data_IF_488598296454
#
_entry.id   IF_488598296454
#
_cell.length_a   1.000
_cell.length_b   1.000
_cell.length_c   1.000
_cell.angle_alpha   90.00
_cell.angle_beta   90.00
_cell.angle_gamma   90.00
#
_symmetry.space_group_name_H-M   'P 1'
#
loop_
_entity.id
_entity.type
_entity.pdbx_description
1 polymer ?
#
# COMPACT_ATOMS: atom_id res chain seq x y z
N UNK A 1 -1.63 -23.55 -17.70
CA UNK A 1 -2.28 -23.80 -16.43
C UNK A 1 -0.94 -22.54 -15.50
N UNK A 2 -1.39 -21.89 -14.99
CA UNK A 2 -0.84 -20.69 -14.04
C UNK A 2 -0.75 -21.58 -12.80
N UNK A 3 0.97 -22.15 -12.31
CA UNK A 3 1.26 -23.02 -11.47
C UNK A 3 1.80 -22.03 -10.42
N UNK A 4 1.42 -21.29 -9.40
CA UNK A 4 1.88 -20.67 -8.06
C UNK A 4 3.14 -21.47 -7.60
N UNK A 5 3.15 -22.83 -7.34
CA UNK A 5 3.77 -23.73 -6.35
C UNK A 5 4.89 -23.52 -7.33
N UNK A 6 5.20 -22.77 -8.62
CA UNK A 6 6.42 -22.68 -8.85
C UNK A 6 7.69 -21.65 -8.24
N UNK A 7 6.95 -20.97 -7.47
CA UNK A 7 7.33 -19.74 -6.97
C UNK A 7 7.58 -20.25 -5.20
N UNK A 8 7.46 -21.51 -4.69
CA UNK A 8 7.85 -21.90 -3.21
C UNK A 8 6.33 -22.14 -2.55
N UNK A 9 5.14 -21.59 -3.19
CA UNK A 9 4.02 -21.48 -2.72
C UNK A 9 2.72 -22.79 -2.85
N UNK A 10 3.36 -23.72 -2.19
CA UNK A 10 2.93 -25.44 -2.35
C UNK A 10 1.10 -25.02 -2.15
N UNK A 11 0.64 -25.86 -3.27
CA UNK A 11 -1.36 -26.08 -3.02
C UNK A 11 -1.87 -24.47 -3.75
N UNK A 12 -1.26 -23.47 -4.08
CA UNK A 12 -1.46 -22.18 -4.75
C UNK A 12 -1.32 -22.01 -6.36
N UNK A 13 -2.93 -22.65 -7.21
CA UNK A 13 -2.95 -22.85 -8.56
C UNK A 13 -3.60 -21.22 -8.95
N UNK A 14 -3.65 -21.26 -10.01
CA UNK A 14 -4.78 -20.22 -11.15
C UNK A 14 -6.04 -19.88 -10.65
N UNK A 15 -6.20 -21.42 -10.02
CA UNK A 15 -7.97 -20.88 -9.90
C UNK A 15 -8.42 -20.04 -8.88
N UNK A 16 -7.59 -19.26 -7.24
CA UNK A 16 -7.68 -18.74 -6.52
C UNK A 16 -7.44 -17.36 -7.37
N UNK A 17 -7.08 -17.27 -8.23
CA UNK A 17 -6.27 -16.23 -9.15
C UNK A 17 -7.34 -14.88 -9.60
N UNK A 18 -6.83 -13.24 -9.29
CA UNK A 18 -7.44 -12.32 -9.84
C UNK A 18 -7.60 -12.12 -11.23
N UNK A 19 -8.07 -12.11 -12.10
CA UNK A 19 -7.92 -12.01 -13.51
C UNK A 19 -8.07 -9.91 -13.87
N UNK A 20 -7.27 -9.56 -14.05
CA UNK A 20 -7.39 -8.05 -14.53
C UNK A 20 -7.12 -8.10 -16.38
N UNK A 21 -8.56 -7.43 -16.72
CA UNK A 21 -7.87 -6.75 -18.17
C UNK A 21 -8.61 -5.04 -18.03
N UNK A 22 -7.17 -4.91 -18.90
CA UNK A 22 -7.57 -3.35 -18.96
C UNK A 22 -7.01 -2.73 -20.20
N UNK A 23 -7.79 -1.52 -20.94
CA UNK A 23 -7.02 -0.47 -21.83
C UNK A 23 -5.76 0.18 -21.69
N UNK A 24 -5.11 0.69 -22.64
CA UNK A 24 -4.28 1.54 -22.71
C UNK A 24 -4.33 2.82 -22.09
N UNK A 25 -3.76 2.97 -20.80
CA UNK A 25 -3.62 4.27 -19.73
C UNK A 25 -4.70 4.28 -18.29
N UNK A 26 -4.77 2.41 -18.14
CA UNK A 26 -5.57 2.45 -17.43
C UNK A 26 -5.02 1.97 -16.29
N UNK A 27 -5.00 2.59 -15.24
CA UNK A 27 -4.14 2.43 -13.73
C UNK A 27 -4.74 2.16 -12.72
N UNK A 28 -3.67 1.64 -11.76
CA UNK A 28 -3.99 1.89 -10.15
C UNK A 28 -3.68 2.92 -9.09
N UNK A 29 -4.50 3.61 -8.97
CA UNK A 29 -3.52 4.78 -7.98
C UNK A 29 -2.69 3.83 -6.91
N UNK A 30 -1.46 4.67 -6.88
CA UNK A 30 -0.54 4.53 -5.81
C UNK A 30 -0.80 4.05 -4.20
N UNK A 31 -0.25 2.73 -4.29
CA UNK A 31 -1.56 2.15 -2.91
C UNK A 31 -0.31 0.89 -2.35
N UNK A 32 -0.16 0.73 -1.32
CA UNK A 32 0.17 -0.36 -0.69
C UNK A 32 -0.82 -1.73 -0.23
N UNK A 33 -0.34 -3.07 -0.20
CA UNK A 33 -1.29 -3.89 0.30
C UNK A 33 -1.24 -4.17 1.28
N UNK A 34 -2.27 -4.24 2.69
CA UNK A 34 -2.07 -3.87 4.28
C UNK A 34 -1.44 -5.67 4.93
N UNK A 35 -1.69 -6.91 4.15
CA UNK A 35 -0.86 -8.00 4.51
C UNK A 35 -0.83 -8.33 3.03
N UNK A 36 -0.24 -9.64 2.98
CA UNK A 36 0.60 -10.55 2.21
C UNK A 36 1.63 -9.84 1.18
N UNK A 37 1.71 -11.13 0.54
CA UNK A 37 2.61 -10.36 -0.90
C UNK A 37 1.94 -10.68 -2.33
N UNK A 38 2.50 -10.19 -3.00
CA UNK A 38 1.72 -9.95 -4.44
C UNK A 38 2.66 -10.79 -5.26
N UNK A 39 1.97 -11.96 -6.16
CA UNK A 39 2.26 -12.82 -7.06
C UNK A 39 1.52 -12.46 -8.79
N UNK A 40 2.02 -11.20 -9.47
CA UNK A 40 1.63 -10.88 -10.79
C UNK A 40 2.27 -11.75 -11.93
N UNK A 41 1.64 -12.00 -12.65
CA UNK A 41 1.59 -12.75 -14.28
C UNK A 41 1.13 -11.74 -15.32
N UNK A 42 1.84 -11.55 -16.09
CA UNK A 42 1.76 -10.71 -17.35
C UNK A 42 1.08 -11.65 -18.07
N UNK A 43 0.18 -12.05 -18.77
CA UNK A 43 -0.40 -12.71 -19.82
C UNK A 43 -0.30 -12.08 -21.05
N UNK A 44 -0.72 -10.66 -21.23
CA UNK A 44 -1.13 -10.18 -22.53
C UNK A 44 -0.96 -8.53 -22.41
N UNK A 45 0.18 -7.98 -23.56
CA UNK A 45 0.15 -6.73 -23.19
C UNK A 45 1.33 -6.36 -22.27
N UNK A 46 1.50 -5.17 -22.21
CA UNK A 46 2.37 -4.07 -21.08
C UNK A 46 1.74 -3.37 -20.41
N UNK A 47 2.62 -3.86 -18.80
CA UNK A 47 2.13 -3.11 -17.96
C UNK A 47 3.35 -2.45 -17.08
N UNK A 48 3.36 -1.13 -17.06
CA UNK A 48 4.51 -0.57 -16.16
C UNK A 48 3.99 -0.18 -14.55
N UNK A 49 5.22 -0.83 -13.58
CA UNK A 49 5.02 -0.99 -12.18
C UNK A 49 6.21 0.11 -11.52
N UNK A 50 5.64 1.35 -10.94
CA UNK A 50 6.37 2.07 -10.20
C UNK A 50 6.24 1.33 -8.58
N UNK A 51 7.32 1.25 -8.09
CA UNK A 51 7.64 0.46 -6.94
C UNK A 51 8.21 1.60 -6.33
N UNK A 52 7.83 1.84 -4.72
CA UNK A 52 8.46 2.40 -3.85
C UNK A 52 8.40 1.58 -2.50
N UNK A 53 9.79 1.19 -2.01
CA UNK A 53 9.67 0.54 -0.99
C UNK A 53 9.26 1.31 0.52
N UNK A 54 8.85 0.02 1.80
CA UNK A 54 8.24 0.57 2.63
C UNK A 54 8.77 1.56 3.47
N UNK A 55 10.12 1.66 3.27
CA UNK A 55 10.67 2.95 4.23
C UNK A 55 10.73 4.15 3.71
N UNK A 56 9.85 4.08 2.17
CA UNK A 56 9.22 5.48 1.93
C UNK A 56 7.75 5.55 2.08
N UNK A 57 7.09 5.04 3.41
CA UNK A 57 5.90 5.57 3.37
C UNK A 57 5.37 7.08 3.84
N UNK A 58 6.39 7.65 4.67
CA UNK A 58 6.58 8.93 5.07
C UNK A 58 6.33 9.86 4.02
N UNK A 59 7.15 9.71 2.32
CA UNK A 59 7.05 10.68 1.54
C UNK A 59 5.72 10.17 0.64
N UNK A 60 4.79 9.14 1.00
CA UNK A 60 3.75 8.63 0.17
C UNK A 60 2.10 9.35 0.19
N UNK A 61 2.78 10.38 1.84
CA UNK A 61 1.04 10.59 1.98
C UNK A 61 0.17 9.50 2.57
N UNK A 62 -0.07 8.34 3.17
CA UNK A 62 -1.15 7.25 3.33
C UNK A 62 -2.31 7.97 3.78
N UNK A 63 -3.19 7.26 3.18
CA UNK A 63 -5.19 7.51 3.15
C UNK A 63 -5.63 6.40 3.52
N UNK A 64 -6.68 6.75 3.90
CA UNK A 64 -7.87 5.29 4.47
C UNK A 64 -9.06 5.51 3.95
N UNK A 65 -8.71 7.21 3.26
CA UNK A 65 -10.17 7.22 2.62
C UNK A 65 -10.00 7.66 1.36
N UNK A 66 -10.82 7.46 0.16
CA UNK A 66 -11.69 6.31 0.24
C UNK A 66 -10.83 5.04 0.79
N UNK A 67 -11.92 4.31 1.26
CA UNK A 67 -11.73 2.95 2.41
C UNK A 67 -11.70 1.90 1.32
N UNK A 68 -11.07 0.93 1.12
CA UNK A 68 -11.25 0.10 0.08
C UNK A 68 -10.35 -1.02 1.22
N UNK A 69 -11.26 -2.03 1.42
CA UNK A 69 -10.34 -3.51 1.95
C UNK A 69 -9.04 -3.93 1.65
N UNK A 70 -8.22 -4.14 2.59
CA UNK A 70 -6.72 -4.53 2.12
C UNK A 70 -5.91 -3.11 1.24
N UNK A 71 -6.23 -2.15 1.19
CA UNK A 71 -5.53 -1.14 0.56
C UNK A 71 -5.05 0.14 0.85
N UNK A 72 -4.24 0.47 1.44
CA UNK A 72 -3.33 1.79 2.08
C UNK A 72 -3.26 2.65 0.34
N UNK A 73 -3.92 3.17 -0.08
CA UNK A 73 -3.43 4.70 -0.70
C UNK A 73 -2.51 5.47 -0.96
N UNK A 74 -2.03 6.38 -1.59
CA UNK A 74 -1.33 7.53 -1.86
C UNK A 74 -1.97 8.82 -1.57
N UNK A 75 -1.93 10.03 -1.23
CA UNK A 75 -2.62 10.85 -1.51
C UNK A 75 -1.94 11.58 -2.94
N UNK A 76 -0.58 11.42 -3.27
CA UNK A 76 -0.01 11.48 -4.33
C UNK A 76 -0.24 10.89 -5.92
N UNK A 77 -0.29 11.86 -6.41
CA UNK A 77 -0.73 10.96 -7.92
C UNK A 77 0.46 10.63 -8.65
N UNK A 78 0.95 9.67 -8.59
CA UNK A 78 2.50 9.25 -9.08
C UNK A 78 2.66 9.76 -10.44
N UNK A 79 1.61 9.73 -11.39
CA UNK A 79 1.53 10.27 -13.00
C UNK A 79 1.65 11.53 -13.10
N UNK A 80 1.61 12.62 -12.09
CA UNK A 80 1.52 14.24 -11.99
C UNK A 80 1.77 14.48 -11.31
N UNK A 81 2.57 14.37 -9.87
CA UNK A 81 2.82 14.41 -8.16
C UNK A 81 2.73 16.31 -8.38
N UNK A 82 2.00 16.65 -7.33
CA UNK A 82 1.79 18.26 -6.69
C UNK A 82 2.78 18.28 -5.89
N UNK A 83 3.88 18.51 -6.45
CA UNK A 83 4.95 18.88 -5.28
C UNK A 83 5.48 20.16 -4.05
N UNK A 84 3.54 20.78 -4.69
CA UNK A 84 3.84 22.30 -3.40
C UNK A 84 3.14 21.59 -2.40
N UNK A 85 2.01 20.47 -2.28
CA UNK A 85 0.89 19.77 -1.99
C UNK A 85 1.92 18.89 -0.78
N UNK A 86 2.51 17.89 -1.59
CA UNK A 86 3.04 16.81 -1.28
C UNK A 86 4.91 16.76 -1.08
N UNK A 87 5.57 17.78 -0.73
CA UNK A 87 6.80 18.30 -1.32
C UNK A 87 7.79 16.88 -0.70
N UNK A 88 7.39 16.32 0.35
CA UNK A 88 8.39 14.92 0.82
C UNK A 88 7.99 13.62 -0.29
N UNK A 89 7.23 13.89 -1.46
CA UNK A 89 7.19 13.08 -2.30
C UNK A 89 8.82 12.98 -3.24
N UNK A 90 9.34 13.88 -3.42
CA UNK A 90 11.07 14.38 -3.88
C UNK A 90 12.27 13.42 -3.35
N UNK A 91 12.26 12.89 -2.09
CA UNK A 91 12.96 11.85 -1.60
C UNK A 91 12.66 10.50 -1.40
N UNK A 92 11.45 10.31 -2.40
CA UNK A 92 10.93 8.68 -2.65
C UNK A 92 11.47 8.04 -3.77
N UNK A 93 12.35 6.95 -3.47
CA UNK A 93 13.04 6.00 -4.27
C UNK A 93 12.33 5.10 -5.27
N UNK A 94 11.87 5.49 -6.47
CA UNK A 94 11.37 4.94 -7.47
C UNK A 94 11.89 3.56 -8.00
N UNK A 95 11.52 2.61 -8.08
CA UNK A 95 11.68 1.28 -8.57
C UNK A 95 10.66 0.97 -9.98
N UNK A 96 11.32 1.28 -11.32
CA UNK A 96 10.61 1.08 -12.53
C UNK A 96 10.60 -0.06 -13.41
N UNK A 97 9.65 -0.71 -13.26
CA UNK A 97 10.21 -1.94 -14.39
C UNK A 97 8.60 -2.03 -15.50
N UNK A 98 9.12 -2.57 -16.43
CA UNK A 98 7.79 -2.54 -17.68
C UNK A 98 7.50 -4.33 -17.11
N UNK A 99 6.45 -4.67 -16.86
CA UNK A 99 6.01 -6.17 -17.04
C UNK A 99 5.45 -6.41 -18.44
N UNK A 100 6.22 -7.57 -19.41
CA UNK A 100 6.00 -8.19 -20.50
C UNK A 100 5.44 -9.29 -20.49
N UNK A 101 4.47 -9.88 -21.32
CA UNK A 101 4.04 -11.34 -21.08
C UNK A 101 4.87 -12.73 -20.71
N UNK A 102 4.57 -13.00 -20.23
CA UNK A 102 5.18 -14.50 -19.61
C UNK A 102 6.00 -14.14 -18.21
N UNK A 103 6.78 -13.03 -17.99
CA UNK A 103 7.17 -12.34 -16.72
C UNK A 103 5.92 -12.48 -15.64
N UNK A 104 6.37 -12.35 -14.37
CA UNK A 104 6.36 -12.57 -13.28
C UNK A 104 6.50 -11.32 -12.62
N UNK A 105 5.70 -10.73 -12.01
CA UNK A 105 6.53 -9.95 -10.65
C UNK A 105 6.04 -10.19 -9.45
N UNK A 106 7.25 -10.22 -8.34
CA UNK A 106 6.91 -10.42 -7.01
C UNK A 106 6.70 -9.13 -6.33
N UNK A 107 5.64 -8.45 -6.01
CA UNK A 107 5.18 -7.32 -4.96
C UNK A 107 5.46 -7.76 -3.70
N UNK A 108 6.83 -7.65 -2.82
CA UNK A 108 6.69 -7.82 -1.29
C UNK A 108 5.28 -6.94 -0.62
N UNK A 109 5.55 -8.05 0.60
CA UNK A 109 4.21 -7.21 1.92
C UNK A 109 4.87 -5.43 2.11
N UNK A 110 3.87 -4.98 2.01
CA UNK A 110 3.66 -3.08 2.35
C UNK A 110 4.50 -2.55 1.34
N UNK A 111 5.36 -3.16 0.01
CA UNK A 111 5.69 -2.22 -1.09
C UNK A 111 4.52 -1.54 -1.31
N UNK A 112 4.58 -0.37 -1.89
CA UNK A 112 3.91 0.72 -2.39
C UNK A 112 3.61 0.29 -3.97
N UNK A 113 3.31 0.52 -4.46
CA UNK A 113 2.89 0.45 -5.82
C UNK A 113 2.47 1.23 -6.79
N UNK A 114 1.75 1.73 -7.73
CA UNK A 114 1.42 1.97 -9.03
C UNK A 114 1.52 1.54 -10.10
N UNK A 115 0.67 1.04 -10.89
CA UNK A 115 0.49 -0.04 -12.39
C UNK A 115 -0.52 1.15 -13.08
N UNK A 116 -0.04 1.11 -14.44
CA UNK A 116 -0.27 1.74 -16.00
C UNK A 116 -0.46 0.47 -17.02
N UNK A 117 -1.42 0.40 -17.49
CA UNK A 117 -1.59 -0.15 -18.86
C UNK A 117 -1.23 0.34 -20.32
N UNK A 118 0.03 0.32 -20.60
CA UNK A 118 0.97 1.04 -21.54
C UNK A 118 0.68 0.26 -23.10
N UNK A 119 -0.22 -1.08 -23.07
CA UNK A 119 -0.31 -1.56 -24.37
C UNK A 119 -1.84 -1.49 -25.03
N UNK A 120 -2.57 -1.01 -26.04
CA UNK A 120 -3.84 -1.13 -26.44
C UNK A 120 -4.98 -2.23 -25.60
N UNK A 121 -4.57 -3.56 -25.21
CA UNK A 121 -4.93 -4.12 -24.60
C UNK A 121 -4.32 -5.26 -23.30
N UNK A 122 -4.41 -4.92 -22.15
CA UNK A 122 -3.52 -5.59 -21.21
C UNK A 122 -4.23 -6.70 -20.70
N UNK A 123 -3.22 -7.97 -20.04
CA UNK A 123 -4.27 -8.99 -19.43
C UNK A 123 -3.36 -9.32 -18.35
N UNK A 124 -3.24 -9.20 -17.10
CA UNK A 124 -2.62 -9.79 -15.95
C UNK A 124 -3.50 -10.97 -14.83
N UNK A 125 -2.70 -11.58 -14.28
CA UNK A 125 -3.10 -12.68 -13.24
C UNK A 125 -2.48 -12.52 -12.24
N UNK A 126 -2.83 -12.60 -11.09
CA UNK A 126 -2.29 -12.30 -10.00
C UNK A 126 -2.71 -13.28 -8.88
N UNK A 127 -2.51 -13.60 -7.39
CA UNK A 127 -2.36 -14.51 -6.70
C UNK A 127 -1.75 -13.75 -5.55
N UNK A 128 -2.27 -13.66 -4.21
CA UNK A 128 -2.45 -12.90 -2.91
C UNK A 128 -1.74 -14.08 -1.81
N UNK A 129 -0.62 -14.25 -1.73
CA UNK A 129 0.14 -15.15 -0.69
C UNK A 129 0.23 -14.67 0.72
N UNK A 130 -0.88 -15.30 1.63
CA UNK A 130 -0.89 -15.00 2.75
C UNK A 130 0.61 -15.50 3.65
N UNK A 131 0.69 -14.53 4.92
CA UNK A 131 1.87 -14.90 5.56
C UNK A 131 1.77 -14.67 6.92
N UNK A 132 2.48 -15.37 7.56
CA UNK A 132 1.85 -15.54 9.29
C UNK A 132 2.38 -13.97 9.81
N UNK A 133 2.87 -13.55 9.71
CA UNK A 133 3.45 -11.83 9.86
C UNK A 133 1.89 -11.19 9.60
N UNK A 134 1.16 -11.06 8.71
CA UNK A 134 -0.23 -10.89 8.33
C UNK A 134 -1.18 -10.49 9.42
N UNK A 135 -1.26 -11.70 10.77
CA UNK A 135 -2.02 -11.65 11.63
C UNK A 135 -2.60 -10.20 12.09
N UNK A 136 -1.57 -9.51 12.63
CA UNK A 136 -1.54 -8.20 12.84
C UNK A 136 -1.86 -7.45 12.22
N UNK A 137 -1.74 -7.18 10.80
CA UNK A 137 -2.24 -6.24 10.03
C UNK A 137 -3.33 -6.53 9.47
N UNK A 138 -3.87 -7.73 9.94
CA UNK A 138 -5.74 -8.47 9.77
C UNK A 138 -6.36 -7.25 10.67
N UNK A 139 -5.77 -7.18 12.40
CA UNK A 139 -6.37 -6.87 13.41
C UNK A 139 -6.38 -5.38 12.85
N UNK A 140 -5.44 -4.23 12.79
CA UNK A 140 -5.52 -3.12 12.29
C UNK A 140 -6.60 -3.01 10.91
N UNK A 141 -6.85 -3.91 9.90
CA UNK A 141 -7.65 -3.97 9.09
C UNK A 141 -8.82 -3.88 9.48
N UNK A 142 -8.83 -4.56 10.47
CA UNK A 142 -10.56 -5.10 11.15
C UNK A 142 -11.33 -4.05 11.86
N UNK A 143 -10.06 -3.13 12.70
CA UNK A 143 -10.59 -1.64 13.06
C UNK A 143 -10.81 -0.31 12.35
N UNK A 144 -9.72 -0.32 11.59
CA UNK A 144 -10.39 0.44 10.58
C UNK A 144 -11.88 0.35 9.71
N UNK A 145 -11.96 -0.80 9.40
CA UNK A 145 -13.32 -1.51 8.57
C UNK A 145 -14.20 -0.91 9.63
N UNK A 146 -14.29 -1.39 10.73
CA UNK A 146 -15.73 -1.14 11.80
C UNK A 146 -15.96 0.31 12.63
N UNK A 147 -14.18 1.45 12.25
CA UNK A 147 -14.92 2.27 12.36
C UNK A 147 -15.63 3.33 11.04
N UNK A 148 -14.66 3.16 10.09
CA UNK A 148 -15.44 3.83 8.88
C UNK A 148 -16.81 3.57 8.75
N UNK A 149 -17.27 1.78 8.52
CA UNK A 149 -18.73 1.59 8.71
C UNK A 149 -19.53 2.45 9.58
N UNK A 150 -18.84 2.41 10.82
CA UNK A 150 -19.95 2.83 12.44
C UNK A 150 -20.17 4.08 11.56
N UNK A 151 -19.09 4.88 11.74
CA UNK A 151 -19.10 6.63 10.98
C UNK A 151 -20.56 6.56 9.60
N UNK A 152 -19.68 5.74 8.37
CA UNK A 152 -20.84 6.12 8.01
C UNK A 152 -22.37 5.81 7.67
N UNK A 153 -22.55 4.49 8.68
CA UNK A 153 -23.80 4.03 9.25
C UNK A 153 -24.31 5.31 9.37
N UNK A 154 -23.95 6.19 10.26
CA UNK A 154 -24.41 7.01 11.03
C UNK A 154 -24.47 8.77 10.64
N UNK A 155 -24.12 8.84 9.22
CA UNK A 155 -24.28 9.88 7.86
C UNK A 155 -25.47 9.96 7.44
N UNK A 156 -26.12 11.09 7.20
CA UNK A 156 -27.51 10.95 6.08
C UNK A 156 -26.98 10.72 4.50
N UNK A 157 -27.85 9.88 4.10
CA UNK A 157 -27.48 9.30 2.43
C UNK A 157 -27.28 10.78 1.39
N UNK A 158 -27.91 11.45 1.87
CA UNK A 158 -28.03 12.87 1.35
C UNK A 158 -26.65 13.75 1.00
N UNK A 159 -25.54 13.00 1.91
CA UNK A 159 -24.31 13.76 2.14
C UNK A 159 -23.38 13.01 0.93
N UNK A 160 -22.14 13.72 -0.07
CA UNK A 160 -21.97 12.93 -1.33
C UNK A 160 -20.75 12.87 -0.83
N UNK A 161 -20.16 12.16 0.45
CA UNK A 161 -18.99 12.07 1.01
C UNK A 161 -18.52 10.58 0.65
N UNK A 162 -17.65 10.46 -0.40
CA UNK A 162 -17.18 9.54 -0.69
C UNK A 162 -16.09 8.81 -0.25
N UNK A 163 -16.53 8.14 1.12
CA UNK A 163 -15.70 7.30 2.28
C UNK A 163 -15.55 6.12 1.57
N UNK A 164 -16.21 5.55 0.68
CA UNK A 164 -15.85 4.01 0.59
C UNK A 164 -15.09 4.29 -0.88
N UNK A 165 -14.05 3.34 -1.23
CA UNK A 165 -14.31 3.55 -2.75
C UNK A 165 -15.28 2.23 -3.70
N UNK A 166 -15.21 3.28 -4.63
CA UNK A 166 -16.50 2.75 -5.56
C UNK A 166 -16.52 1.07 -5.67
N UNK A 167 -15.30 1.12 -5.50
CA UNK A 167 -15.33 -0.66 -5.83
C UNK A 167 -15.70 -1.32 -4.46
N UNK A 168 -15.59 -1.03 -3.44
CA UNK A 168 -16.15 -1.48 -1.80
C UNK A 168 -17.17 -1.73 -1.90
N UNK A 169 -17.49 -2.85 -1.24
CA UNK A 169 -18.86 -3.07 -0.91
C UNK A 169 -20.14 -2.11 -0.05
N UNK A 170 -21.33 -2.00 -0.37
CA UNK A 170 -21.91 -0.83 0.91
C UNK A 170 -21.38 -1.39 2.30
N UNK A 171 -21.75 -0.70 3.05
CA UNK A 171 -21.36 -0.51 4.83
C UNK A 171 -21.75 -1.46 5.41
N UNK A 172 -20.84 -2.50 5.55
CA UNK A 172 -21.24 -3.72 6.60
C UNK A 172 -21.85 -3.33 7.67
N UNK A 173 -22.43 -4.07 8.69
CA UNK A 173 -23.00 -3.71 9.87
C UNK A 173 -22.30 -3.73 10.91
N UNK A 174 -22.71 -3.37 11.94
CA UNK A 174 -21.60 -3.38 13.15
C UNK A 174 -21.40 -4.78 13.72
N UNK A 175 -22.49 -5.74 13.65
CA UNK A 175 -22.58 -7.11 14.04
C UNK A 175 -21.51 -7.80 12.91
N UNK A 176 -21.60 -7.75 12.31
CA UNK A 176 -20.64 -8.12 10.91
C UNK A 176 -19.68 -7.84 11.40
N UNK A 177 -18.83 -6.12 11.18
CA UNK A 177 -17.45 -5.77 11.57
C UNK A 177 -16.91 -6.40 13.00
N UNK A 178 -18.00 -6.66 13.76
CA UNK A 178 -17.21 -6.85 15.02
C UNK A 178 -16.79 -8.60 15.36
N UNK A 179 -17.75 -9.22 14.55
CA UNK A 179 -16.83 -10.59 13.82
C UNK A 179 -16.24 -10.52 13.46
N UNK A 180 -16.05 -10.26 12.25
CA UNK A 180 -14.81 -9.77 11.22
C UNK A 180 -13.56 -9.56 12.39
N UNK A 181 -13.53 -8.84 13.68
CA UNK A 181 -12.44 -8.30 14.20
C UNK A 181 -12.19 -9.09 15.11
N UNK A 182 -13.06 -10.17 16.05
CA UNK A 182 -13.06 -10.96 17.15
C UNK A 182 -12.46 -12.34 16.57
N UNK A 183 -12.85 -12.70 14.61
CA UNK A 183 -11.84 -13.79 14.09
C UNK A 183 -10.24 -13.20 13.85
N UNK A 184 -10.16 -12.15 13.52
CA UNK A 184 -8.73 -11.01 13.48
C UNK A 184 -8.15 -11.67 14.78
N UNK A 185 -8.75 -10.64 15.72
CA UNK A 185 -7.60 -11.12 17.15
C UNK A 185 -7.59 -12.15 17.51
N UNK A 186 -8.69 -13.49 17.36
CA UNK A 186 -8.56 -14.87 17.79
C UNK A 186 -7.30 -15.79 17.01
N UNK A 187 -7.10 -15.39 15.48
CA UNK A 187 -6.30 -15.48 14.64
C UNK A 187 -4.85 -15.31 14.96
N UNK A 188 -4.79 -14.23 15.78
CA UNK A 188 -3.38 -13.35 16.26
C UNK A 188 -3.20 -14.59 17.34
N UNK A 189 -4.03 -14.41 18.24
CA UNK A 189 -3.81 -15.14 19.34
C UNK A 189 -3.04 -16.58 19.45
N UNK A 190 -3.58 -17.00 18.52
CA UNK A 190 -3.29 -18.80 18.16
C UNK A 190 -1.99 -18.80 17.40
N UNK A 191 -1.79 -17.71 16.35
CA UNK A 191 -0.30 -17.74 15.94
C UNK A 191 0.51 -17.30 16.99
N UNK A 192 0.16 -16.57 17.93
CA UNK A 192 1.44 -16.33 19.56
C UNK A 192 1.84 -17.33 19.59
N UNK A 193 0.50 -18.47 20.45
CA UNK A 193 0.49 -19.83 21.15
C UNK A 193 1.82 -20.58 20.25
N UNK A 194 1.56 -21.11 18.80
CA UNK A 194 2.25 -21.83 18.22
C UNK A 194 3.64 -21.26 18.46
N UNK A 195 4.06 -19.54 18.07
CA UNK A 195 5.62 -19.54 17.84
C UNK A 195 5.94 -19.80 19.41
N UNK A 196 5.53 -19.61 20.30
CA UNK A 196 6.30 -19.74 21.85
C UNK A 196 6.32 -21.21 21.95
N UNK A 197 5.05 -22.22 21.59
CA UNK A 197 5.64 -23.48 21.81
C UNK A 197 6.59 -24.18 21.20
N UNK A 198 6.33 -23.64 19.71
CA UNK A 198 7.82 -24.19 18.88
C UNK A 198 9.25 -23.74 19.17
N UNK A 199 9.26 -22.72 19.72
CA UNK A 199 10.58 -22.08 20.12
C UNK A 199 10.67 -22.90 21.77
N UNK A 200 10.12 -23.46 22.45
CA UNK A 200 10.56 -23.87 23.36
C UNK A 200 10.64 -25.88 22.83
N UNK A 201 10.29 -26.18 21.57
CA UNK A 201 10.54 -27.23 21.43
C UNK A 201 11.83 -27.57 21.10
N UNK A 202 12.32 -26.06 20.55
CA UNK A 202 13.88 -26.24 19.56
C UNK A 202 15.02 -25.83 20.90
N UNK A 203 15.11 -25.80 21.75
CA UNK A 203 16.03 -25.29 22.99
C UNK A 203 16.12 -27.18 23.88
N UNK A 204 15.58 -28.32 23.16
CA UNK A 204 15.83 -29.69 23.79
C UNK A 204 16.18 -30.45 23.09
N UNK A 205 17.73 -30.30 22.46
CA UNK A 205 18.71 -31.13 22.44
C UNK A 205 20.30 -31.07 22.76
N UNK A 206 20.66 -31.25 23.61
CA UNK A 206 21.68 -30.82 24.31
C UNK A 206 22.19 -31.40 25.64
N UNK A 207 21.90 -32.40 26.01
CA UNK A 207 22.34 -33.02 27.48
C UNK A 207 23.62 -33.60 27.49
N UNK A 208 24.39 -32.55 28.47
CA UNK A 208 25.68 -32.96 29.03
C UNK A 208 25.78 -32.52 30.63
N UNK A 209 26.34 -33.28 31.34
CA UNK A 209 25.57 -33.65 33.16
C UNK A 209 26.52 -32.79 33.37
N UNK A 210 26.49 -31.78 34.81
CA UNK A 210 26.48 -31.60 36.09
C UNK A 210 27.87 -30.87 36.36
N UNK A 211 27.56 -29.25 36.77
CA UNK A 211 27.79 -29.50 38.44
C UNK A 211 27.64 -28.50 39.24
N UNK A 212 26.96 -28.34 40.40
CA UNK A 212 26.05 -27.72 41.41
C UNK A 212 27.10 -26.43 41.63
N UNK A 213 26.30 -25.19 42.03
CA UNK A 213 26.45 -24.73 43.29
C UNK A 213 25.11 -23.35 43.48
N UNK A 214 24.99 -23.35 44.29
CA UNK A 214 24.09 -22.11 45.11
C UNK A 214 24.28 -21.03 45.28
N UNK A 215 23.13 -19.95 44.91
CA UNK A 215 23.25 -18.97 45.65
C UNK A 215 21.76 -18.51 45.64
N UNK A 216 20.92 -18.17 46.37
CA UNK A 216 20.17 -17.14 47.33
C UNK A 216 19.53 -16.13 46.42
N UNK A 217 17.90 -16.16 46.28
CA UNK A 217 16.67 -15.13 46.62
C UNK A 217 17.53 -13.83 47.22
N UNK A 218 17.17 -12.94 47.10
CA UNK A 218 17.05 -11.54 47.74
C UNK A 218 16.17 -10.36 47.23
N UNK A 219 14.61 -10.44 47.95
CA UNK A 219 13.82 -9.43 47.78
C UNK A 219 13.67 -8.54 48.23
N UNK A 220 13.30 -7.15 48.04
CA UNK A 220 13.24 -5.82 48.29
C UNK A 220 12.55 -5.03 47.56
N UNK A 221 11.78 -4.41 48.07
CA UNK A 221 10.32 -4.21 47.59
C UNK A 221 10.76 -2.44 47.15
N UNK A 222 9.29 -1.78 46.46
CA UNK A 222 8.80 -0.75 46.05
C UNK A 222 9.88 1.14 46.17
N UNK A 223 9.74 1.55 46.18
CA UNK A 223 9.60 3.04 45.84
C UNK A 223 9.28 4.20 44.77
N UNK A 224 8.59 4.68 44.44
CA UNK A 224 8.27 5.58 43.47
C UNK A 224 8.96 7.14 43.08
N UNK A 225 8.97 6.73 41.66
CA UNK A 225 9.21 8.22 40.82
C UNK A 225 9.77 9.42 41.15
N UNK A 226 10.01 10.42 40.16
CA UNK A 226 10.48 10.13 38.96
C UNK A 226 11.73 11.32 38.49
N UNK A 227 12.60 10.79 38.25
CA UNK A 227 14.15 12.14 37.15
C UNK A 227 13.91 11.51 35.63
N UNK A 228 13.29 12.62 35.29
CA UNK A 228 13.81 13.47 33.47
C UNK A 228 14.76 12.41 33.11
N UNK A 229 13.86 11.56 31.79
CA UNK A 229 14.55 10.42 30.71
C UNK A 229 14.45 11.38 29.49
N UNK A 230 15.66 11.88 29.42
CA UNK A 230 16.30 12.57 28.37
C UNK A 230 16.06 11.24 26.97
N UNK A 231 15.23 11.94 26.16
CA UNK A 231 15.30 10.90 24.88
C UNK A 231 16.48 10.63 24.06
N UNK A 232 16.93 9.48 23.95
CA UNK A 232 17.84 9.21 23.81
C UNK A 232 17.51 8.70 22.00
N UNK A 233 17.52 9.41 21.01
CA UNK A 233 17.34 9.02 19.30
C UNK A 233 18.22 7.96 19.36
N UNK A 234 17.89 6.59 19.46
CA UNK A 234 18.17 5.77 18.86
C UNK A 234 18.23 5.53 17.16
N UNK A 235 19.09 6.00 16.59
CA UNK A 235 19.64 5.68 15.27
C UNK A 235 19.21 4.44 15.05
N UNK A 236 18.76 4.14 14.32
CA UNK A 236 18.29 2.31 13.75
C UNK A 236 19.11 2.46 12.39
N UNK A 237 20.65 2.42 12.52
CA UNK A 237 21.43 1.31 11.44
C UNK A 237 20.80 0.38 11.08
N UNK A 238 20.65 0.11 9.89
CA UNK A 238 20.33 -0.80 9.15
C UNK A 238 21.79 -1.77 8.62
N UNK A 239 21.87 -2.95 9.30
CA UNK A 239 22.99 -3.68 8.53
C UNK A 239 22.85 -4.05 7.21
N UNK A 240 23.94 -3.46 6.18
CA UNK A 240 23.60 -3.96 5.73
C UNK A 240 24.50 -5.27 5.41
N UNK A 241 23.21 -6.17 4.86
CA UNK A 241 23.56 -7.43 5.05
C UNK A 241 25.02 -8.12 4.10
N UNK A 242 25.87 -8.76 4.58
CA UNK A 242 26.51 -9.40 3.79
C UNK A 242 26.68 -10.22 3.41
N UNK A 243 27.27 -10.88 1.90
CA UNK A 243 26.83 -11.05 0.81
C UNK A 243 26.92 -12.82 0.73
N UNK A 244 26.84 -13.71 1.83
CA UNK A 244 27.08 -14.65 2.67
C UNK A 244 25.16 -15.20 3.06
N UNK A 245 25.04 -14.01 3.46
CA UNK A 245 23.43 -14.41 4.29
C UNK A 245 22.34 -14.72 2.93
N UNK A 246 22.70 -14.33 1.78
CA UNK A 246 22.02 -14.65 0.22
C UNK A 246 22.02 -15.81 -0.28
N UNK A 247 22.29 -16.88 0.34
CA UNK A 247 22.26 -18.23 0.32
C UNK A 247 21.02 -19.04 0.93
N UNK A 248 19.94 -18.53 0.15
CA UNK A 248 18.97 -19.14 -0.28
C UNK A 248 17.39 -18.80 -0.83
N UNK A 249 17.94 -17.54 -1.91
CA UNK A 249 16.96 -16.81 -2.37
C UNK A 249 15.61 -18.17 -2.75
N UNK A 250 14.70 -18.14 -2.66
CA UNK A 250 13.36 -19.57 -2.88
C UNK A 250 13.19 -19.41 -4.52
N UNK A 251 13.47 -18.27 -5.49
CA UNK A 251 12.81 -17.95 -6.54
C UNK A 251 13.92 -18.24 -7.55
N UNK A 252 14.77 -19.25 -7.36
CA UNK A 252 15.84 -19.23 -8.01
C UNK A 252 16.62 -18.86 -8.67
N UNK A 253 17.66 -18.54 -10.14
CA UNK A 253 18.70 -18.08 -11.07
C UNK A 253 17.96 -16.99 -11.47
N UNK A 254 16.81 -17.06 -11.95
CA UNK A 254 15.99 -16.47 -12.42
C UNK A 254 15.12 -15.13 -11.88
N UNK A 255 15.18 -14.90 -10.57
CA UNK A 255 15.14 -14.09 -9.82
C UNK A 255 16.02 -12.63 -10.46
N UNK A 256 15.09 -11.81 -10.50
CA UNK A 256 16.07 -10.68 -11.30
C UNK A 256 15.76 -9.26 -10.15
N UNK A 257 16.28 -8.72 -9.33
CA UNK A 257 16.06 -7.22 -8.66
C UNK A 257 15.92 -6.47 -9.65
N UNK A 258 14.85 -5.72 -9.45
CA UNK A 258 14.32 -4.38 -9.59
C UNK A 258 14.82 -3.41 -9.26
N UNK A 259 15.83 -2.73 -9.89
CA UNK A 259 16.84 -1.26 -9.31
C UNK A 259 16.14 -0.07 -9.39
N UNK A 260 16.37 0.62 -8.55
CA UNK A 260 16.25 2.08 -8.24
C UNK A 260 16.56 3.06 -9.82
N UNK A 261 15.49 3.57 -10.15
CA UNK A 261 15.76 4.47 -11.25
C UNK A 261 16.63 5.82 -10.55
N UNK A 262 17.71 5.59 -11.60
CA UNK A 262 18.89 6.67 -11.15
C UNK A 262 18.55 8.15 -11.53
N UNK A 263 18.25 8.80 -10.56
CA UNK A 263 17.75 10.29 -11.07
C UNK A 263 18.93 10.68 -11.27
N UNK A 264 18.38 11.19 -13.02
CA UNK A 264 19.33 11.67 -13.90
C UNK A 264 18.52 12.71 -13.86
N UNK A 265 19.17 14.14 -12.92
CA UNK A 265 18.85 15.08 -12.93
C UNK A 265 19.08 16.21 -14.18
N UNK A 266 17.93 16.11 -14.71
CA UNK A 266 17.76 16.97 -16.19
C UNK A 266 17.59 18.40 -16.16
N UNK A 267 18.56 19.03 -16.33
CA UNK A 267 18.82 20.35 -16.21
C UNK A 267 17.99 20.35 -17.80
N UNK A 268 17.02 20.63 -17.86
CA UNK A 268 16.72 21.68 -18.99
C UNK A 268 16.29 23.02 -19.03
N UNK A 269 17.30 23.75 -19.05
CA UNK A 269 17.32 25.08 -19.53
C UNK A 269 16.28 25.28 -20.81
N UNK A 270 15.24 26.40 -20.20
CA UNK A 270 14.84 26.85 -21.85
C UNK A 270 15.57 27.13 -22.87
N UNK A 271 15.02 26.55 -23.80
CA UNK A 271 15.25 27.45 -25.47
C UNK A 271 13.90 27.00 -26.01
N UNK A 272 13.10 27.72 -26.52
CA UNK A 272 12.37 27.24 -27.38
C UNK A 272 12.68 27.30 -28.78
N UNK A 273 11.84 25.89 -29.38
CA UNK A 273 11.42 26.18 -31.62
C UNK A 273 12.64 25.34 -31.80
N UNK A 274 11.90 24.44 -32.53
CA UNK A 274 11.70 23.98 -34.43
C UNK A 274 11.74 22.66 -34.75
N UNK A 275 10.48 22.84 -35.11
CA UNK A 275 9.40 21.71 -35.66
C UNK A 275 10.04 21.52 -37.10
N UNK A 276 10.78 20.57 -37.50
CA UNK A 276 11.21 19.69 -38.95
C UNK A 276 10.83 18.38 -39.28
N UNK A 277 9.79 18.31 -39.77
CA UNK A 277 9.01 17.28 -40.54
C UNK A 277 9.81 16.88 -42.08
N UNK A 278 10.82 15.75 -42.12
CA UNK A 278 10.91 15.21 -43.25
C UNK A 278 11.40 13.92 -43.35
N UNK A 279 10.68 13.00 -43.45
CA UNK A 279 10.60 12.07 -45.02
C UNK A 279 11.60 10.99 -44.67
N UNK A 280 11.28 10.02 -44.96
CA UNK A 280 11.60 8.81 -45.77
C UNK A 280 10.46 8.20 -45.96
N UNK A 281 10.36 7.98 -47.34
CA UNK A 281 9.09 7.19 -48.33
C UNK A 281 10.27 6.14 -48.23
N UNK A 282 9.01 4.51 -48.14
CA UNK A 282 9.91 3.97 -48.84
C UNK A 282 8.18 3.12 -49.44
N UNK A 283 7.48 3.05 -50.68
CA UNK A 283 6.92 2.26 -50.97
C UNK A 283 6.89 0.73 -51.44
N UNK A 284 5.43 0.05 -50.57
CA UNK A 284 5.19 -1.00 -51.59
C UNK A 284 3.74 -1.18 -51.52
N UNK A 285 3.00 -1.14 -52.81
CA UNK A 285 1.58 -1.32 -52.62
C UNK A 285 0.88 -2.28 -52.42
N UNK A 286 -0.30 -2.21 -52.30
CA UNK A 286 -1.54 -3.85 -52.09
C UNK A 286 -2.81 -2.78 -51.64
N UNK A 287 -3.62 -2.43 -51.94
CA UNK A 287 -4.99 -1.97 -52.58
C UNK A 287 -5.72 -3.03 -51.25
N UNK A 288 -7.09 -2.88 -51.20
CA UNK A 288 -7.65 -2.15 -51.33
C UNK A 288 -8.97 -1.90 -50.06
N UNK A 289 -9.79 -0.57 -50.59
CA UNK A 289 -11.06 -0.19 -49.51
C UNK A 289 -11.41 -0.07 -48.01
N UNK A 290 -11.50 0.96 -47.27
CA UNK A 290 -12.34 1.23 -45.79
C UNK A 290 -12.39 2.35 -45.52
N UNK A 291 -12.85 3.29 -46.43
CA UNK A 291 -12.87 4.77 -45.37
C UNK A 291 -13.58 4.61 -44.10
N UNK A 292 -13.59 4.94 -43.07
CA UNK A 292 -13.98 6.02 -41.94
C UNK A 292 -13.21 6.80 -41.17
N UNK A 293 -13.34 8.12 -41.47
CA UNK A 293 -12.72 9.10 -40.57
C UNK A 293 -13.97 8.82 -39.72
N UNK A 294 -13.85 9.62 -38.54
CA UNK A 294 -14.98 9.87 -37.36
C UNK A 294 -13.66 10.78 -36.17
N UNK A 295 -13.72 11.61 -37.16
CA UNK A 295 -13.63 12.86 -35.58
C UNK A 295 -13.27 12.49 -33.68
N UNK A 296 -11.68 12.98 -33.61
CA UNK A 296 -11.21 12.76 -32.55
C UNK A 296 -12.34 13.86 -31.63
N UNK A 297 -12.88 13.93 -30.74
CA UNK A 297 -13.61 15.01 -29.72
C UNK A 297 -12.29 14.81 -28.84
N UNK A 298 -11.79 15.41 -28.64
CA UNK A 298 -11.06 15.78 -26.91
C UNK A 298 -11.74 15.82 -25.48
N UNK A 299 -12.28 15.27 -25.02
CA UNK A 299 -12.46 15.52 -23.86
C UNK A 299 -11.99 16.03 -23.02
N UNK A 300 -11.31 17.10 -22.64
CA UNK A 300 -11.16 18.19 -21.70
C UNK A 300 -12.08 17.68 -20.24
N UNK A 301 -11.53 17.21 -19.63
CA UNK A 301 -12.34 17.04 -18.00
C UNK A 301 -11.21 18.10 -17.27
N UNK A 302 -12.20 19.33 -17.34
CA UNK A 302 -11.48 20.50 -16.43
C UNK A 302 -11.90 20.18 -15.21
N UNK A 303 -12.17 20.27 -14.05
CA UNK A 303 -12.06 20.00 -13.00
C UNK A 303 -12.08 21.37 -12.25
N UNK A 304 -12.63 22.55 -12.63
CA UNK A 304 -12.67 23.81 -12.30
C UNK A 304 -14.11 23.98 -11.57
N UNK A 305 -14.39 23.62 -10.01
CA UNK A 305 -15.69 24.10 -9.75
C UNK A 305 -15.49 25.13 -8.74
N UNK A 306 -15.70 26.10 -9.18
CA UNK A 306 -15.79 27.76 -8.74
C UNK A 306 -16.99 28.17 -9.02
N UNK A 307 -17.96 27.65 -7.91
CA UNK A 307 -19.13 28.53 -7.59
C UNK A 307 -19.17 29.93 -7.29
N UNK A 308 -19.51 30.76 -7.95
CA UNK A 308 -19.71 32.09 -8.05
C UNK A 308 -21.16 32.67 -6.69
N UNK A 309 -20.81 33.08 -5.85
CA UNK A 309 -21.88 32.89 -5.33
C UNK A 309 -22.09 34.98 -5.05
N UNK A 310 -23.27 35.09 -5.27
CA UNK A 310 -23.99 37.26 -5.49
C UNK A 310 -22.89 37.81 -4.37
N UNK A 311 -22.63 38.89 -5.28
CA UNK A 311 -22.31 40.04 -4.18
C UNK A 311 -23.71 40.87 -3.43
N UNK A 312 -23.63 41.04 -2.39
CA UNK A 312 -24.66 42.00 -1.58
C UNK A 312 -23.89 42.50 -0.49
N UNK A 313 -23.13 43.56 0.08
CA UNK A 313 -22.42 44.29 0.71
C UNK A 313 -23.02 44.10 2.47
N UNK A 314 -22.70 44.25 3.30
CA UNK A 314 -22.59 44.28 4.28
C UNK A 314 -21.25 44.81 5.22
N UNK A 315 -20.98 45.43 5.83
CA UNK A 315 -19.68 45.64 6.80
C UNK A 315 -20.23 44.77 7.69
N UNK A 316 -19.15 44.37 8.56
CA UNK A 316 -18.68 44.65 10.15
C UNK A 316 -17.79 43.64 10.61
N UNK A 317 -16.70 43.97 10.85
CA UNK A 317 -16.09 43.04 12.33
C UNK A 317 -14.66 42.08 11.63
N UNK A 318 -13.84 41.56 12.43
CA UNK A 318 -12.51 40.81 11.71
C UNK A 318 -12.66 39.62 12.49
N UNK A 319 -14.28 38.73 12.35
CA UNK A 319 -14.69 37.35 13.20
C UNK A 319 -13.33 36.34 12.62
N UNK A 320 -12.39 36.45 13.57
CA UNK A 320 -11.18 35.16 13.35
C UNK A 320 -12.35 33.97 13.01
N UNK A 321 -12.33 33.16 11.82
CA UNK A 321 -12.36 32.12 11.19
C UNK A 321 -12.37 31.05 11.81
N UNK A 322 -12.83 30.50 12.70
CA UNK A 322 -12.66 28.91 14.04
C UNK A 322 -12.69 28.33 12.64
N UNK A 323 -11.41 27.32 12.41
CA UNK A 323 -11.88 26.68 11.15
C UNK A 323 -12.38 25.41 12.12
N UNK A 324 -13.60 25.20 11.73
CA UNK A 324 -14.49 23.87 11.95
C UNK A 324 -13.78 22.79 11.73
N UNK A 325 -14.11 22.11 12.81
CA UNK A 325 -13.56 20.57 12.80
C UNK A 325 -14.74 19.66 11.71
N UNK A 326 -14.55 18.84 10.42
CA UNK A 326 -15.03 18.28 10.27
C UNK A 326 -15.41 16.68 10.52
N UNK A 327 -16.20 16.30 10.13
CA UNK A 327 -16.42 14.75 10.16
C UNK A 327 -15.32 13.98 9.69
N UNK A 328 -15.17 14.67 7.85
CA UNK A 328 -13.51 13.70 7.72
C UNK A 328 -12.12 14.07 8.23
N UNK A 329 -12.17 15.74 8.64
CA UNK A 329 -10.80 15.38 9.59
C UNK A 329 -10.86 14.75 10.56
N UNK A 330 -11.44 14.08 11.40
CA UNK A 330 -11.81 13.27 12.36
C UNK A 330 -11.15 12.22 11.72
N UNK A 331 -12.23 11.72 10.65
CA UNK A 331 -11.86 10.29 10.05
C UNK A 331 -11.10 9.76 9.87
N UNK A 332 -9.72 10.83 8.83
CA UNK A 332 -9.11 10.99 8.27
C UNK A 332 -7.71 10.76 9.49
N UNK A 333 -7.88 11.17 10.46
CA UNK A 333 -6.65 10.94 12.04
C UNK A 333 -7.53 9.62 12.33
N UNK A 334 -8.59 9.45 12.25
CA UNK A 334 -8.73 7.74 13.07
C UNK A 334 -8.23 6.80 12.44
N UNK A 335 -8.76 6.71 10.86
CA UNK A 335 -7.81 5.81 10.35
C UNK A 335 -6.29 6.38 9.73
N UNK A 336 -5.64 7.11 10.07
CA UNK A 336 -4.40 7.33 10.43
C UNK A 336 -3.80 5.45 10.45
N UNK A 337 -2.81 5.29 9.35
CA UNK A 337 -2.01 3.77 9.57
C UNK A 337 -0.92 3.73 11.02
N UNK A 338 -0.89 4.79 11.82
CA UNK A 338 -0.34 5.14 13.04
C UNK A 338 -1.37 4.93 14.05
N UNK A 339 -2.44 5.83 14.20
CA UNK A 339 -3.31 5.25 15.29
C UNK A 339 -4.25 4.02 15.19
N UNK A 340 -4.04 3.34 14.10
CA UNK A 340 -4.75 2.34 13.94
C UNK A 340 -4.06 1.15 14.81
N UNK A 341 -2.71 1.29 14.14
CA UNK A 341 -1.57 0.27 14.79
C UNK A 341 -1.56 0.29 16.35
N UNK A 342 -1.01 1.65 16.92
CA UNK A 342 -1.31 2.19 18.49
C UNK A 342 -3.02 1.20 19.57
N UNK A 343 -4.30 1.46 18.11
CA UNK A 343 -5.03 1.15 18.59
C UNK A 343 -5.50 -0.68 18.57
N UNK A 344 -4.51 -1.20 17.62
CA UNK A 344 -4.34 -2.53 17.61
C UNK A 344 -3.56 -3.13 18.46
N UNK A 345 -2.57 -2.11 18.89
CA UNK A 345 -1.35 -2.78 20.20
C UNK A 345 -2.04 -2.86 21.67
N UNK A 346 -2.93 -1.56 21.92
CA UNK A 346 -3.66 -1.87 23.03
C UNK A 346 -4.81 -2.77 23.26
N UNK A 347 -5.40 -2.85 22.09
CA UNK A 347 -6.79 -4.27 22.15
C UNK A 347 -6.15 -5.40 22.57
N UNK A 348 -4.81 -5.83 21.88
CA UNK A 348 -4.10 -7.18 22.05
C UNK A 348 -3.79 -7.49 22.97
N UNK A 349 -2.66 -5.72 23.62
CA UNK A 349 -2.41 -6.31 25.25
C UNK A 349 -3.41 -6.30 26.66
N UNK A 350 -4.58 -5.76 26.19
CA UNK A 350 -6.13 -5.85 26.66
C UNK A 350 -6.40 -7.33 27.05
N UNK A 351 -6.30 -7.90 25.77
CA UNK A 351 -7.21 -9.32 25.92
C UNK A 351 -6.04 -10.77 26.16
N UNK A 352 -5.04 -10.00 26.24
CA UNK A 352 -3.68 -11.19 26.99
C UNK A 352 -3.74 -10.77 28.46
N UNK A 353 -4.58 -10.28 28.95
CA UNK A 353 -4.85 -10.53 29.95
C UNK A 353 -5.84 -11.35 30.48
#
# INVERSE_FOLDING_TARGET
>A
DVRWSDFGFPGRSGKESTLWIGSEGANTPCHLDSYGCNLVLQVQGRKRWHLFPPGDTSFLYPTRIPYEESSIFSKVNIANPDLKRFPEFRNSTAHVVTLSPGQVLLVPRHWWHYVESIDPVTVSINSWIELDADHEARVEEAITRMLVCAIKSAENPSDGDLWLNPTEVEATSHEVNLQYLNEAVSAYLKCQETSVSGQARSSSTGAKQRTSASCKRKRREVGCEPESCTLLTQECDFPTPKAEELQKIPFGPHLIQVLPQSHKTSTMGAVPVESDSADLLHQNEGEHLGKLQCKRKRLLMSNDCDTAAHQMDSDCSPCTSQTALSTNDLLDCLVNPRVVSLVAQLLLERIRV
#
